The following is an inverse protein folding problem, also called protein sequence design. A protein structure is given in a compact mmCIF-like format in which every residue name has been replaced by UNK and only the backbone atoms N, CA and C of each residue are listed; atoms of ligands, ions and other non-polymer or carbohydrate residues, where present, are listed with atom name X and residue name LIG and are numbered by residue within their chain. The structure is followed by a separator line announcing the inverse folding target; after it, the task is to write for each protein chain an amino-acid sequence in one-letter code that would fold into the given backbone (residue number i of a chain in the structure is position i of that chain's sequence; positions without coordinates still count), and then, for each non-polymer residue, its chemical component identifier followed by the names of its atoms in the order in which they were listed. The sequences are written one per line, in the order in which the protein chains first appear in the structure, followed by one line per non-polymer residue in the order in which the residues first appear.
data_IF_141428204553
#
_entry.id   IF_141428204553
#
_cell.length_a   1.000
_cell.length_b   1.000
_cell.length_c   1.000
_cell.angle_alpha   90.00
_cell.angle_beta   90.00
_cell.angle_gamma   90.00
#
_symmetry.space_group_name_H-M   'P 1'
#
loop_
_entity.id
_entity.type
_entity.pdbx_description
1 polymer ?
#
# COMPACT_ATOMS: atom_id res chain seq x y z
N UNK A 1 -16.83 -4.52 -17.90
CA UNK A 1 -17.67 -3.62 -18.27
C UNK A 1 -18.69 -3.29 -17.39
N UNK A 2 -19.19 -2.34 -16.87
CA UNK A 2 -20.26 -2.14 -16.29
C UNK A 2 -21.34 -1.89 -16.84
N UNK A 3 -22.79 -3.00 -16.64
CA UNK A 3 -23.94 -2.34 -17.62
C UNK A 3 -24.78 -1.53 -16.74
N UNK A 4 -24.34 -0.21 -17.35
CA UNK A 4 -25.13 1.35 -16.94
C UNK A 4 -26.85 1.10 -17.34
N UNK A 5 -27.32 0.03 -18.18
CA UNK A 5 -28.47 -0.15 -18.34
C UNK A 5 -29.76 -0.72 -17.12
N UNK A 6 -28.62 -1.71 -16.77
CA UNK A 6 -29.20 -2.30 -15.34
C UNK A 6 -29.44 -1.35 -14.39
N UNK A 7 -28.43 -0.43 -13.61
CA UNK A 7 -28.10 0.33 -13.08
C UNK A 7 -29.34 1.50 -13.09
N UNK A 8 -29.09 2.10 -14.46
CA UNK A 8 -30.82 2.92 -14.79
C UNK A 8 -31.49 2.40 -14.95
N UNK A 9 -31.84 1.32 -14.82
CA UNK A 9 -33.53 0.69 -14.94
C UNK A 9 -33.58 0.34 -13.40
N UNK A 10 -32.38 -0.24 -12.59
CA UNK A 10 -32.86 -0.33 -11.08
C UNK A 10 -33.22 0.98 -10.25
N UNK A 11 -32.33 2.36 -10.75
CA UNK A 11 -32.70 3.16 -10.51
C UNK A 11 -34.15 4.07 -11.03
N UNK A 12 -34.51 3.59 -12.15
CA UNK A 12 -35.62 4.00 -12.52
C UNK A 12 -37.00 3.06 -11.95
N UNK A 13 -36.67 1.99 -11.71
CA UNK A 13 -37.74 1.00 -10.75
C UNK A 13 -38.01 1.60 -9.20
N UNK A 14 -36.97 2.07 -8.87
CA UNK A 14 -36.84 2.63 -7.46
C UNK A 14 -37.52 4.02 -7.50
N UNK A 15 -38.27 4.77 -8.48
CA UNK A 15 -38.81 6.10 -8.78
C UNK A 15 -38.05 6.84 -9.05
N UNK A 16 -36.77 7.29 -9.50
CA UNK A 16 -36.10 8.03 -10.00
C UNK A 16 -36.50 8.28 -10.94
N UNK A 17 -36.48 9.68 -11.49
CA UNK A 17 -36.59 9.69 -13.02
C UNK A 17 -35.54 9.33 -14.36
N UNK A 18 -36.46 8.74 -15.43
CA UNK A 18 -35.21 8.16 -16.47
C UNK A 18 -34.14 8.85 -16.75
N UNK A 19 -34.31 10.04 -16.48
CA UNK A 19 -33.36 10.99 -17.32
C UNK A 19 -32.56 11.32 -15.74
N UNK A 20 -32.34 11.04 -14.50
CA UNK A 20 -31.50 11.23 -14.13
C UNK A 20 -31.12 9.49 -13.58
N UNK A 21 -31.71 9.04 -13.63
CA UNK A 21 -31.44 7.51 -13.65
C UNK A 21 -30.08 7.42 -14.34
N UNK A 22 -30.39 7.53 -15.88
CA UNK A 22 -29.47 7.30 -16.55
C UNK A 22 -28.14 8.62 -16.09
N UNK A 23 -28.04 9.67 -16.02
CA UNK A 23 -27.38 10.31 -16.01
C UNK A 23 -26.50 9.64 -14.20
N UNK A 24 -27.25 9.32 -13.63
CA UNK A 24 -26.53 8.83 -11.93
C UNK A 24 -26.37 7.55 -12.60
N UNK A 25 -25.65 6.41 -13.56
CA UNK A 25 -25.74 5.68 -13.95
C UNK A 25 -24.51 5.25 -14.83
N UNK A 26 -24.32 6.56 -15.35
CA UNK A 26 -23.17 6.99 -16.13
C UNK A 26 -21.99 7.34 -15.29
N UNK A 27 -22.39 8.30 -14.41
CA UNK A 27 -21.82 8.82 -13.19
C UNK A 27 -20.86 7.49 -12.46
N UNK A 28 -21.45 6.72 -12.51
CA UNK A 28 -21.28 5.52 -11.45
C UNK A 28 -20.26 4.64 -12.31
N UNK A 29 -20.59 4.50 -13.39
CA UNK A 29 -19.69 3.48 -14.70
C UNK A 29 -18.50 4.38 -14.60
N UNK A 30 -18.37 5.71 -14.96
CA UNK A 30 -17.11 6.68 -14.73
C UNK A 30 -16.37 6.73 -13.65
N UNK A 31 -16.92 6.76 -12.37
CA UNK A 31 -16.65 6.11 -10.94
C UNK A 31 -15.85 5.08 -10.87
N UNK A 32 -16.31 4.05 -11.35
CA UNK A 32 -15.82 2.65 -11.32
C UNK A 32 -14.74 2.60 -11.92
N UNK A 33 -14.93 2.83 -13.30
CA UNK A 33 -13.92 2.68 -14.25
C UNK A 33 -12.74 3.47 -14.31
N UNK A 34 -12.76 4.12 -13.53
CA UNK A 34 -11.67 5.78 -12.99
C UNK A 34 -11.03 5.39 -11.55
N UNK A 35 -11.85 4.08 -10.52
CA UNK A 35 -11.28 3.68 -9.52
C UNK A 35 -10.56 2.36 -9.99
N UNK A 36 -10.98 1.74 -10.68
CA UNK A 36 -10.09 0.42 -11.39
C UNK A 36 -8.72 0.80 -11.83
N UNK A 37 -8.16 2.21 -11.80
CA UNK A 37 -7.08 2.48 -12.06
C UNK A 37 -6.38 2.52 -11.17
N UNK A 38 -7.27 2.87 -9.72
CA UNK A 38 -6.15 3.50 -8.08
C UNK A 38 -6.91 2.59 -7.65
N UNK A 39 -7.53 1.16 -7.68
CA UNK A 39 -7.49 0.08 -6.44
C UNK A 39 -6.54 -0.59 -6.40
N UNK A 40 -5.23 -0.11 -5.22
CA UNK A 40 -4.32 -1.48 -5.24
C UNK A 40 -5.05 -2.57 -5.30
N UNK A 41 -4.50 -3.45 -6.06
CA UNK A 41 -5.09 -4.62 -5.83
C UNK A 41 -4.51 -5.62 -4.74
N UNK A 42 -5.07 -5.82 -3.84
CA UNK A 42 -4.44 -7.33 -3.15
C UNK A 42 -3.46 -7.65 -3.04
N UNK A 43 -2.82 -7.65 -4.08
CA UNK A 43 -1.40 -8.32 -4.47
C UNK A 43 -0.03 -7.06 -4.68
N UNK A 44 -0.63 -6.01 -5.16
CA UNK A 44 0.19 -4.52 -5.28
C UNK A 44 0.52 -4.40 -3.61
N UNK A 45 -0.68 -4.83 -2.69
CA UNK A 45 -0.56 -4.26 -1.33
C UNK A 45 0.21 -4.96 -0.50
N UNK A 46 0.10 -6.09 -0.79
CA UNK A 46 1.10 -7.68 -0.13
C UNK A 46 2.43 -7.28 -1.12
N UNK A 47 2.77 -6.62 -2.12
CA UNK A 47 3.82 -6.43 -2.93
C UNK A 47 4.91 -5.38 -2.00
N UNK A 48 3.89 -4.50 -1.80
CA UNK A 48 4.74 -3.33 -1.34
C UNK A 48 5.23 -3.61 0.33
N UNK A 49 4.25 -4.10 1.08
CA UNK A 49 4.43 -4.18 2.11
C UNK A 49 5.68 -5.72 2.68
N UNK A 50 5.52 -6.44 1.74
CA UNK A 50 6.91 -7.37 1.46
C UNK A 50 8.15 -6.61 1.01
N UNK A 51 7.83 -6.04 0.27
CA UNK A 51 9.31 -4.70 0.42
C UNK A 51 9.40 -4.00 1.21
N UNK A 52 8.63 -3.40 2.22
CA UNK A 52 9.15 -2.94 3.00
C UNK A 52 9.46 -3.14 4.16
N UNK A 53 8.97 -4.84 4.57
CA UNK A 53 9.65 -5.92 5.30
C UNK A 53 10.87 -5.89 5.18
N UNK A 54 11.04 -6.14 3.53
CA UNK A 54 12.67 -6.76 3.28
C UNK A 54 13.85 -5.61 3.77
N UNK A 55 12.89 -3.69 3.48
CA UNK A 55 13.81 -2.94 3.43
C UNK A 55 14.47 -3.17 4.93
N UNK A 56 13.21 -2.82 6.10
CA UNK A 56 13.36 -3.13 7.29
C UNK A 56 14.00 -4.12 7.94
N UNK A 57 14.12 -5.12 7.79
CA UNK A 57 15.22 -6.35 8.30
C UNK A 57 15.93 -5.70 7.41
N UNK A 58 16.67 -5.09 5.94
CA UNK A 58 18.18 -5.02 6.10
C UNK A 58 18.73 -3.90 7.10
N UNK A 59 18.14 -2.85 7.26
CA UNK A 59 18.57 -1.72 8.18
C UNK A 59 18.49 -2.35 9.74
N UNK A 60 17.83 -3.32 10.24
CA UNK A 60 17.60 -3.71 11.18
C UNK A 60 18.73 -4.66 11.55
N UNK A 61 19.39 -5.39 10.46
CA UNK A 61 20.42 -6.46 10.62
C UNK A 61 21.92 -5.32 10.54
N UNK A 62 21.76 -4.43 9.63
CA UNK A 62 22.72 -3.66 9.22
C UNK A 62 22.75 -2.64 10.63
N UNK A 63 22.02 -2.38 11.16
CA UNK A 63 22.35 -1.48 12.79
C UNK A 63 22.92 -2.25 13.91
N UNK A 64 22.62 -3.60 14.02
CA UNK A 64 22.45 -4.62 14.70
C UNK A 64 24.26 -5.28 14.73
N UNK A 65 24.98 -4.68 13.45
CA UNK A 65 25.95 -5.38 13.05
C UNK A 65 27.18 -4.28 13.36
N UNK A 66 26.53 -3.19 12.83
CA UNK A 66 27.52 -1.83 13.68
C UNK A 66 27.57 -1.53 15.03
N UNK A 67 25.95 -1.61 15.38
CA UNK A 67 26.46 -1.44 17.12
C UNK A 67 27.20 -2.45 17.95
N UNK A 68 27.29 -3.76 17.52
CA UNK A 68 27.96 -4.78 17.82
C UNK A 68 29.47 -4.53 17.41
N UNK A 69 29.82 -4.13 16.35
CA UNK A 69 31.15 -3.94 15.98
C UNK A 69 31.87 -2.48 16.31
N UNK A 70 30.81 -1.23 17.02
CA UNK A 70 31.39 -1.06 18.11
C UNK A 70 31.74 -0.84 18.97
N UNK A 71 30.71 -1.95 19.25
CA UNK A 71 31.01 -2.76 20.92
C UNK A 71 32.41 -3.05 21.02
N UNK A 72 32.56 -4.22 19.93
CA UNK A 72 33.79 -5.00 20.13
C UNK A 72 34.99 -4.26 20.62
N UNK A 73 34.90 -3.00 19.27
CA UNK A 73 36.09 -2.15 19.01
C UNK A 73 35.99 -1.13 19.96
N UNK A 74 35.47 -1.56 20.87
CA UNK A 74 35.44 -0.18 22.08
C UNK A 74 36.11 -0.78 23.34
N UNK A 75 35.81 -1.95 23.24
CA UNK A 75 36.56 -3.32 24.29
C UNK A 75 38.06 -3.42 24.01
N UNK A 76 38.09 -3.45 22.57
CA UNK A 76 39.28 -3.68 22.84
C UNK A 76 40.49 -2.57 22.72
N UNK A 77 39.92 -1.24 22.14
CA UNK A 77 40.58 -0.21 22.66
C UNK A 77 41.13 -0.03 23.98
N UNK A 78 39.71 -0.14 24.53
CA UNK A 78 39.95 -0.43 26.39
C UNK A 78 40.84 -1.04 26.78
N UNK A 79 41.47 -2.40 26.67
CA UNK A 79 42.07 -2.96 26.96
C UNK A 79 43.67 -2.83 26.50
N UNK A 80 43.80 -2.10 25.09
CA UNK A 80 44.59 -1.73 24.71
C UNK A 80 45.52 -0.93 25.46
N UNK A 81 44.72 0.07 25.97
CA UNK A 81 45.10 1.40 26.87
C UNK A 81 45.65 0.94 28.42
N UNK A 82 45.20 0.18 28.67
CA UNK A 82 45.39 -0.54 29.91
C UNK A 82 46.66 -1.40 30.40
N UNK A 83 47.04 -1.67 29.15
CA UNK A 83 48.06 -2.97 28.89
C UNK A 83 49.33 -2.32 28.53
N UNK A 84 48.85 -0.59 27.87
CA UNK A 84 50.60 0.36 27.59
C UNK A 84 50.94 1.04 28.80
#
# INVERSE_FOLDING_TARGET
MIDTLSIARDLSNAGVDPKQAEAHATVIAFAVEKQHGDVATKEFVRSEINATETRLIRWLVGTIFTATGITIASIVAFLAVIQS
#
